data_IF_770373901358
#
_entry.id   IF_770373901358
#
_cell.length_a   1.000
_cell.length_b   1.000
_cell.length_c   1.000
_cell.angle_alpha   90.00
_cell.angle_beta   90.00
_cell.angle_gamma   90.00
#
_symmetry.space_group_name_H-M   'P 1'
#
loop_
_entity.id
_entity.type
_entity.pdbx_description
1 polymer ?
#
# COMPACT_ATOMS: atom_id res chain seq x y z
N UNK A 1 75.93 -14.42 -34.50
CA UNK A 1 74.75 -14.94 -34.82
C UNK A 1 74.16 -15.53 -33.40
N UNK A 2 73.85 -15.33 -32.55
CA UNK A 2 72.82 -16.06 -32.00
C UNK A 2 72.59 -15.10 -30.51
N UNK A 3 72.43 -13.99 -30.14
CA UNK A 3 72.24 -13.37 -29.50
C UNK A 3 70.48 -12.59 -29.31
N UNK A 4 70.10 -12.78 -30.75
CA UNK A 4 68.69 -12.61 -30.90
C UNK A 4 67.90 -13.54 -30.52
N UNK A 5 68.06 -14.60 -31.10
CA UNK A 5 67.55 -15.97 -30.63
C UNK A 5 66.93 -16.19 -29.07
N UNK A 6 68.37 -16.48 -29.06
CA UNK A 6 68.24 -16.37 -27.31
C UNK A 6 67.61 -15.58 -26.58
N UNK A 7 67.26 -14.33 -27.12
CA UNK A 7 65.92 -13.13 -26.94
C UNK A 7 64.89 -13.04 -26.59
N UNK A 8 64.51 -13.99 -27.93
CA UNK A 8 63.17 -14.20 -28.30
C UNK A 8 62.42 -15.34 -27.78
N UNK A 9 63.62 -16.25 -27.09
CA UNK A 9 62.79 -17.86 -26.27
C UNK A 9 62.98 -17.62 -24.84
N UNK A 10 63.17 -16.85 -24.42
CA UNK A 10 63.20 -16.19 -23.17
C UNK A 10 61.86 -15.01 -23.21
N UNK A 11 61.53 -14.53 -23.95
CA UNK A 11 60.72 -13.80 -23.80
C UNK A 11 59.38 -14.66 -24.45
N UNK A 12 59.49 -15.69 -24.97
CA UNK A 12 58.28 -16.88 -25.14
C UNK A 12 58.22 -17.64 -23.84
N UNK A 13 59.29 -18.26 -23.20
CA UNK A 13 59.01 -18.52 -21.91
C UNK A 13 58.63 -18.10 -20.59
N UNK A 14 58.96 -16.75 -20.57
CA UNK A 14 58.67 -14.79 -20.05
C UNK A 14 56.80 -15.40 -19.81
N UNK A 15 55.64 -15.66 -20.75
CA UNK A 15 54.81 -15.42 -21.37
C UNK A 15 53.92 -16.63 -21.27
N UNK A 16 55.06 -17.85 -21.65
CA UNK A 16 54.17 -19.22 -20.95
C UNK A 16 53.98 -19.17 -19.38
N UNK A 17 54.91 -18.71 -18.45
CA UNK A 17 55.09 -18.85 -17.71
C UNK A 17 54.30 -17.61 -16.83
N UNK A 18 54.14 -16.59 -17.52
CA UNK A 18 52.81 -15.21 -16.92
C UNK A 18 51.43 -16.03 -17.08
N UNK A 19 51.20 -16.85 -18.64
CA UNK A 19 50.20 -17.42 -18.71
C UNK A 19 49.21 -18.34 -17.31
N UNK A 20 50.40 -18.88 -17.19
CA UNK A 20 50.21 -20.72 -16.09
C UNK A 20 49.61 -19.69 -14.83
N UNK A 21 50.35 -19.13 -14.22
CA UNK A 21 50.55 -18.04 -13.51
C UNK A 21 49.20 -17.75 -12.76
N UNK A 22 48.65 -16.78 -14.11
CA UNK A 22 47.17 -15.91 -14.32
C UNK A 22 46.39 -17.09 -14.46
N UNK A 23 46.18 -18.48 -15.25
CA UNK A 23 45.01 -19.65 -14.88
C UNK A 23 45.25 -19.92 -13.58
N UNK A 24 46.01 -19.89 -12.75
CA UNK A 24 46.28 -20.62 -11.48
C UNK A 24 45.38 -19.48 -10.58
N UNK A 25 45.76 -18.47 -10.72
CA UNK A 25 44.82 -17.08 -10.30
C UNK A 25 43.85 -17.18 -10.53
N UNK A 26 43.31 -17.11 -11.42
CA UNK A 26 41.94 -17.42 -11.85
C UNK A 26 40.76 -18.64 -11.35
N UNK A 27 41.72 -19.83 -11.16
CA UNK A 27 41.09 -21.08 -10.58
C UNK A 27 41.35 -20.97 -9.40
N UNK A 28 42.13 -20.35 -8.71
CA UNK A 28 42.15 -20.01 -6.93
C UNK A 28 41.21 -18.90 -6.71
N UNK A 29 41.02 -18.15 -7.62
CA UNK A 29 39.84 -17.07 -7.48
C UNK A 29 38.11 -17.53 -7.41
N UNK A 30 37.97 -18.55 -8.57
CA UNK A 30 36.95 -19.15 -8.78
C UNK A 30 36.24 -20.18 -7.90
N UNK A 31 37.44 -20.65 -7.24
CA UNK A 31 37.28 -21.96 -6.02
C UNK A 31 37.36 -21.35 -5.16
N UNK A 32 37.70 -19.84 -4.35
CA UNK A 32 37.36 -19.30 -3.50
C UNK A 32 35.92 -18.82 -3.38
N UNK A 33 35.35 -18.26 -4.72
CA UNK A 33 34.15 -17.77 -4.61
C UNK A 33 33.03 -18.69 -4.78
N UNK A 34 33.35 -20.31 -5.31
CA UNK A 34 32.44 -21.14 -5.09
C UNK A 34 32.34 -21.49 -3.68
N UNK A 35 33.47 -21.59 -2.49
CA UNK A 35 33.37 -22.01 -1.45
C UNK A 35 32.60 -20.78 -0.34
N UNK A 36 32.88 -20.06 -0.62
CA UNK A 36 32.51 -18.49 -0.03
C UNK A 36 30.49 -19.06 -0.02
N UNK A 37 30.33 -18.97 -1.43
CA UNK A 37 28.75 -19.50 -2.03
C UNK A 37 28.21 -20.34 -1.43
N UNK A 38 29.44 -21.80 -0.85
CA UNK A 38 28.56 -22.96 -0.52
C UNK A 38 28.54 -22.27 0.93
N UNK A 39 28.79 -21.74 1.87
CA UNK A 39 29.33 -21.24 2.88
C UNK A 39 27.99 -20.28 3.72
N UNK A 40 27.71 -18.91 2.37
CA UNK A 40 26.01 -18.89 2.35
C UNK A 40 25.25 -19.04 2.44
N UNK A 41 25.46 -20.11 1.85
CA UNK A 41 24.08 -20.96 1.49
C UNK A 41 23.98 -21.90 3.01
N UNK A 42 24.71 -22.39 3.07
CA UNK A 42 25.05 -23.24 4.37
C UNK A 42 24.52 -22.30 5.86
N UNK A 43 25.13 -21.00 5.66
CA UNK A 43 24.28 -19.87 6.71
C UNK A 43 23.00 -20.05 6.66
N UNK A 44 22.44 -19.21 5.20
CA UNK A 44 21.55 -19.32 5.36
C UNK A 44 20.58 -20.15 5.57
N UNK A 45 20.72 -21.70 5.14
CA UNK A 45 20.05 -22.90 5.32
C UNK A 45 19.69 -22.66 6.98
N UNK A 46 20.87 -22.88 7.67
CA UNK A 46 21.16 -23.05 9.64
C UNK A 46 19.83 -21.49 10.12
N UNK A 47 20.21 -20.55 9.54
CA UNK A 47 19.44 -19.80 10.05
C UNK A 47 17.99 -20.18 9.75
N UNK A 48 17.44 -20.13 8.89
CA UNK A 48 15.84 -20.70 8.35
C UNK A 48 15.38 -21.58 9.03
N UNK A 49 16.41 -22.95 9.65
CA UNK A 49 15.71 -24.25 10.74
C UNK A 49 16.36 -23.50 12.13
N UNK A 50 16.97 -22.28 12.57
CA UNK A 50 16.37 -21.73 13.67
C UNK A 50 15.39 -21.20 13.66
N UNK A 51 14.80 -20.23 13.03
CA UNK A 51 13.59 -19.62 12.88
C UNK A 51 12.47 -20.01 12.95
N UNK A 52 13.00 -21.15 12.07
CA UNK A 52 11.25 -22.35 12.20
C UNK A 52 10.93 -23.01 13.40
N UNK A 53 12.00 -23.44 14.19
CA UNK A 53 12.03 -23.54 15.66
C UNK A 53 11.62 -22.94 16.70
N UNK A 54 12.28 -21.25 17.01
CA UNK A 54 11.07 -20.54 17.45
C UNK A 54 9.81 -20.44 16.94
N UNK A 55 9.22 -20.62 16.02
CA UNK A 55 8.15 -20.18 15.49
C UNK A 55 7.00 -21.11 15.97
N UNK A 56 7.70 -22.97 16.06
CA UNK A 56 6.95 -24.00 16.72
C UNK A 56 6.95 -23.74 18.28
N UNK A 57 7.90 -23.59 19.00
CA UNK A 57 7.81 -22.67 20.27
C UNK A 57 6.99 -21.79 20.96
N UNK A 58 6.57 -20.83 19.92
CA UNK A 58 6.37 -19.57 20.14
C UNK A 58 4.83 -20.17 19.96
N UNK A 59 4.12 -21.05 19.02
CA UNK A 59 2.88 -21.09 18.27
C UNK A 59 2.49 -22.40 19.61
N UNK A 60 3.60 -23.03 20.54
CA UNK A 60 2.50 -24.11 21.43
C UNK A 60 2.83 -23.33 22.57
N UNK A 61 3.19 -22.29 23.10
CA UNK A 61 3.10 -21.10 24.16
C UNK A 61 1.54 -20.41 23.90
N UNK A 62 1.48 -19.99 22.38
CA UNK A 62 0.02 -19.45 22.33
C UNK A 62 -0.88 -20.11 22.20
N UNK A 63 -0.90 -21.57 22.01
CA UNK A 63 -1.74 -23.02 22.33
C UNK A 63 -2.08 -23.13 23.49
N UNK A 64 -0.76 -22.90 24.27
CA UNK A 64 -0.97 -23.27 25.88
C UNK A 64 -1.92 -22.26 26.66
N UNK A 65 -1.69 -20.68 26.30
CA UNK A 65 -2.38 -19.72 27.10
C UNK A 65 -3.57 -20.15 26.20
N UNK A 66 -3.92 -20.14 25.29
CA UNK A 66 -5.14 -20.00 24.44
C UNK A 66 -6.66 -21.22 24.99
N UNK A 67 -5.71 -22.64 25.90
CA UNK A 67 -6.40 -23.74 26.60
C UNK A 67 -6.90 -23.42 27.44
N UNK A 68 -6.27 -22.45 28.28
CA UNK A 68 -6.58 -22.11 29.87
C UNK A 68 -7.65 -20.68 29.65
N UNK A 69 -8.79 -20.45 28.97
CA UNK A 69 -9.57 -19.75 28.99
C UNK A 69 -11.29 -20.49 29.01
N UNK A 70 -11.61 -20.93 29.89
CA UNK A 70 -12.87 -21.03 30.20
C UNK A 70 -14.15 -20.31 28.93
N UNK A 71 -14.83 -21.58 28.50
CA UNK A 71 -15.85 -21.60 27.87
C UNK A 71 -16.70 -20.25 27.71
N UNK A 72 -16.46 -19.32 26.68
CA UNK A 72 -17.34 -18.32 25.98
C UNK A 72 -18.06 -18.88 25.06
N UNK A 73 -19.40 -19.03 24.92
CA UNK A 73 -20.07 -19.42 23.67
C UNK A 73 -19.93 -18.56 22.52
N UNK A 74 -19.01 -18.92 21.51
CA UNK A 74 -19.17 -17.89 20.11
C UNK A 74 -20.45 -18.26 19.75
N UNK A 75 -20.79 -17.36 19.03
CA UNK A 75 -21.91 -16.86 18.14
C UNK A 75 -21.69 -17.76 16.52
N UNK A 76 -22.92 -18.35 16.23
CA UNK A 76 -22.52 -19.61 15.29
C UNK A 76 -21.34 -19.04 13.89
N UNK A 77 -20.93 -20.08 13.42
CA UNK A 77 -19.66 -19.78 12.23
C UNK A 77 -20.62 -19.63 11.38
N UNK A 78 -20.45 -18.37 10.43
CA UNK A 78 -20.72 -18.12 9.65
C UNK A 78 -19.05 -18.65 8.49
N UNK A 79 -19.55 -20.13 7.40
CA UNK A 79 -18.70 -20.90 7.02
C UNK A 79 -17.68 -19.91 6.31
N UNK A 80 -16.55 -19.47 6.38
CA UNK A 80 -15.73 -18.63 5.80
C UNK A 80 -15.50 -19.54 4.52
N UNK A 81 -15.71 -18.90 3.31
CA UNK A 81 -15.03 -19.76 2.29
C UNK A 81 -13.55 -19.23 2.19
N UNK A 82 -12.89 -20.61 2.09
CA UNK A 82 -11.38 -20.31 2.48
C UNK A 82 -11.49 -20.39 0.85
N UNK A 83 -10.72 -18.99 0.37
CA UNK A 83 -10.32 -18.61 -1.13
C UNK A 83 -8.78 -19.26 -0.80
N UNK A 84 -8.71 -20.23 -1.35
CA UNK A 84 -7.08 -20.79 -1.75
C UNK A 84 -6.47 -19.89 -2.54
N UNK A 85 -5.55 -19.35 -1.83
CA UNK A 85 -4.82 -18.82 -2.57
C UNK A 85 -3.65 -18.93 -3.81
N UNK A 86 -3.71 -18.41 -4.75
CA UNK A 86 -3.34 -18.85 -6.06
C UNK A 86 -1.23 -18.71 -5.46
N UNK A 87 -0.75 -19.87 -6.29
CA UNK A 87 1.03 -20.02 -6.06
C UNK A 87 1.48 -18.17 -6.14
N UNK A 88 0.93 -17.49 -6.69
CA UNK A 88 2.22 -16.17 -6.98
C UNK A 88 1.32 -15.45 -5.94
N UNK A 89 0.06 -15.39 -5.06
CA UNK A 89 -0.71 -14.62 -4.49
C UNK A 89 0.30 -15.34 -2.97
N UNK A 90 0.59 -16.43 -2.41
CA UNK A 90 1.61 -17.27 -1.73
C UNK A 90 2.93 -16.80 -1.57
N UNK A 91 3.41 -16.30 -3.05
CA UNK A 91 5.20 -16.02 -3.10
C UNK A 91 4.58 -14.92 -2.41
N UNK A 92 3.70 -13.83 -3.33
CA UNK A 92 3.80 -12.25 -2.68
C UNK A 92 3.69 -12.70 -1.16
N UNK A 93 2.94 -12.63 -0.49
CA UNK A 93 2.74 -13.01 1.05
C UNK A 93 3.99 -13.11 1.69
N UNK A 94 4.64 -14.52 1.46
CA UNK A 94 6.10 -14.70 1.93
C UNK A 94 7.07 -13.94 1.73
N UNK A 95 6.99 -13.06 0.62
CA UNK A 95 7.95 -11.96 0.22
C UNK A 95 7.67 -10.90 1.15
N UNK A 96 6.48 -10.12 1.24
CA UNK A 96 5.74 -9.45 2.12
C UNK A 96 6.27 -9.71 3.72
N UNK A 97 5.68 -10.82 4.36
CA UNK A 97 6.46 -11.40 5.32
C UNK A 97 7.82 -11.44 5.57
N UNK A 98 8.79 -11.46 4.79
CA UNK A 98 9.98 -11.60 4.90
C UNK A 98 10.44 -10.13 4.93
N UNK A 99 10.17 -8.88 4.08
CA UNK A 99 10.55 -7.35 4.32
C UNK A 99 9.62 -7.29 5.70
N UNK A 100 9.17 -7.54 6.20
CA UNK A 100 8.19 -7.03 7.19
C UNK A 100 9.15 -7.07 8.75
N UNK A 101 9.17 -9.20 8.26
CA UNK A 101 10.42 -9.44 9.54
C UNK A 101 11.30 -9.45 9.63
N UNK A 102 11.96 -8.20 8.51
CA UNK A 102 13.71 -8.13 8.80
C UNK A 102 13.72 -6.40 8.67
N UNK A 103 12.45 -5.96 8.71
CA UNK A 103 12.09 -4.18 8.77
C UNK A 103 12.75 -4.04 10.23
N UNK A 104 13.48 -3.00 10.58
CA UNK A 104 13.46 -2.00 11.54
C UNK A 104 12.01 -1.61 12.50
N UNK A 105 12.05 -1.75 13.63
CA UNK A 105 11.28 -1.20 14.68
C UNK A 105 11.15 0.17 14.33
N UNK A 106 11.52 1.07 13.98
CA UNK A 106 11.24 2.08 13.75
C UNK A 106 10.72 2.41 12.35
N UNK A 107 11.07 1.98 11.31
CA UNK A 107 10.64 1.71 9.89
C UNK A 107 9.06 1.32 10.15
N UNK A 108 9.09 -0.10 10.95
CA UNK A 108 7.84 -0.61 11.24
C UNK A 108 6.45 0.58 11.69
N UNK A 109 7.10 1.34 12.23
CA UNK A 109 5.94 2.18 13.13
C UNK A 109 5.80 3.38 12.10
N UNK A 110 6.94 3.83 11.60
CA UNK A 110 7.21 4.71 10.14
C UNK A 110 5.84 4.36 9.68
N UNK A 111 5.86 3.17 8.81
CA UNK A 111 4.99 2.38 7.99
C UNK A 111 3.47 2.66 8.15
N UNK A 112 3.45 2.74 9.65
CA UNK A 112 1.68 2.96 9.80
C UNK A 112 1.24 3.98 9.69
N UNK A 113 1.90 5.12 9.47
CA UNK A 113 1.41 6.55 8.88
C UNK A 113 1.36 7.01 7.37
N UNK A 114 -0.23 7.28 7.16
CA UNK A 114 -0.24 8.00 5.99
C UNK A 114 0.05 9.45 6.09
N UNK A 115 1.12 10.20 5.41
CA UNK A 115 1.06 11.55 5.60
C UNK A 115 1.22 12.18 4.36
N UNK A 116 0.85 13.95 4.23
CA UNK A 116 1.23 14.55 3.25
C UNK A 116 2.85 15.22 3.01
N UNK A 117 3.02 15.24 1.22
CA UNK A 117 4.04 15.79 1.06
C UNK A 117 4.79 16.71 2.29
N UNK A 118 3.69 17.63 2.42
CA UNK A 118 4.32 19.00 3.67
C UNK A 118 4.85 18.42 4.77
N UNK A 119 4.09 17.86 5.47
CA UNK A 119 4.29 17.51 7.04
C UNK A 119 5.69 16.88 6.92
N UNK A 120 6.18 16.03 6.21
CA UNK A 120 7.72 15.41 6.31
C UNK A 120 8.62 16.32 5.21
N UNK A 121 7.98 17.49 4.34
CA UNK A 121 9.17 18.45 4.02
C UNK A 121 9.63 19.63 4.63
N UNK A 122 8.03 19.94 5.18
CA UNK A 122 8.29 21.42 6.25
C UNK A 122 7.93 22.61 4.85
N UNK A 123 7.88 21.99 3.67
CA UNK A 123 7.28 23.14 2.87
C UNK A 123 5.82 23.57 2.65
N UNK A 124 5.31 24.56 2.49
CA UNK A 124 4.06 24.88 2.23
C UNK A 124 3.08 24.15 1.21
N UNK A 125 3.81 24.44 0.31
CA UNK A 125 3.59 23.44 -0.84
C UNK A 125 4.32 22.71 -1.86
N UNK A 126 3.86 21.39 -1.77
CA UNK A 126 4.98 20.41 -2.63
C UNK A 126 4.22 20.33 -3.82
N UNK A 127 5.07 20.49 -4.87
CA UNK A 127 4.29 20.46 -6.32
C UNK A 127 5.87 19.64 -7.24
N UNK A 128 6.91 19.11 -6.49
CA UNK A 128 7.79 18.38 -6.95
C UNK A 128 8.37 17.34 -5.82
N UNK A 129 8.77 16.28 -6.22
CA UNK A 129 9.36 15.06 -5.00
C UNK A 129 10.70 15.71 -5.92
N UNK A 130 11.74 16.12 -4.70
CA UNK A 130 13.22 16.52 -5.06
C UNK A 130 14.06 16.00 -3.65
N UNK A 131 15.71 16.36 -3.83
CA UNK A 131 16.60 15.78 -2.42
C UNK A 131 15.64 16.14 -0.77
N UNK A 132 14.62 17.35 -1.06
CA UNK A 132 14.29 17.51 0.57
C UNK A 132 13.11 16.39 0.57
N UNK A 133 12.38 15.82 -0.08
CA UNK A 133 11.57 14.55 0.10
C UNK A 133 12.41 13.34 -0.20
N UNK A 134 13.24 12.90 -0.39
CA UNK A 134 14.44 12.13 -0.48
C UNK A 134 14.83 11.84 0.35
N UNK A 135 15.76 12.87 1.48
CA UNK A 135 15.87 13.05 2.78
C UNK A 135 14.81 12.73 3.39
N UNK A 136 13.73 13.17 3.46
CA UNK A 136 12.36 12.85 4.26
C UNK A 136 11.97 11.76 4.44
N UNK A 137 11.87 11.02 3.40
CA UNK A 137 11.50 9.52 3.29
C UNK A 137 12.50 8.59 3.67
N UNK A 138 14.11 9.05 3.45
CA UNK A 138 14.79 8.07 3.96
C UNK A 138 14.94 8.31 5.34
N UNK A 139 14.66 9.28 5.94
CA UNK A 139 14.86 9.54 7.90
C UNK A 139 13.56 8.86 8.27
N UNK A 140 12.06 9.50 7.63
CA UNK A 140 11.02 8.38 8.02
C UNK A 140 10.38 7.74 6.61
N UNK A 141 10.41 6.21 6.98
CA UNK A 141 10.06 5.72 6.05
C UNK A 141 8.89 5.78 6.08
N UNK A 142 7.36 6.39 6.13
CA UNK A 142 6.08 6.11 6.34
C UNK A 142 5.25 5.27 5.15
N UNK A 143 4.58 4.98 5.35
CA UNK A 143 3.61 3.69 4.67
C UNK A 143 2.93 4.63 3.35
N UNK A 144 2.48 5.61 3.65
CA UNK A 144 1.86 6.27 2.33
C UNK A 144 2.19 7.78 2.48
N UNK A 145 2.25 8.27 1.00
CA UNK A 145 1.66 10.11 1.20
C UNK A 145 0.20 9.83 0.34
N UNK A 146 -0.28 11.38 0.95
CA UNK A 146 -1.78 11.69 0.12
C UNK A 146 -1.31 12.74 -0.26
N UNK A 147 -2.13 13.06 -1.27
CA UNK A 147 -1.84 14.72 -2.17
C UNK A 147 -3.46 15.06 -1.97
N UNK A 148 -3.30 16.30 -2.69
CA UNK A 148 -4.54 17.31 -2.30
C UNK A 148 -4.29 18.36 -3.39
N UNK A 149 -5.19 18.69 -3.81
CA UNK A 149 -5.21 19.90 -5.24
C UNK A 149 -4.12 20.59 -4.76
N UNK A 150 -3.91 21.38 -4.16
CA UNK A 150 -2.25 22.09 -3.76
C UNK A 150 -1.28 21.67 -4.55
N UNK A 151 -1.37 20.41 -4.33
CA UNK A 151 -0.17 19.41 -4.87
C UNK A 151 0.20 19.46 -6.52
N UNK A 152 -1.27 19.39 -7.41
CA UNK A 152 -1.46 19.08 -8.61
C UNK A 152 -1.31 20.68 -9.76
N UNK A 153 -0.57 20.23 -10.47
CA UNK A 153 -0.66 21.49 -11.61
C UNK A 153 -0.50 21.11 -12.52
N UNK A 154 -0.62 19.89 -13.19
CA UNK A 154 -1.19 19.60 -14.39
C UNK A 154 -0.58 17.62 -14.61
N UNK A 155 -0.92 16.95 -15.14
CA UNK A 155 -0.93 15.69 -15.01
C UNK A 155 0.92 15.18 -15.06
N UNK A 156 1.53 16.15 -16.34
CA UNK A 156 2.76 15.69 -16.36
C UNK A 156 3.88 15.60 -14.73
N UNK A 157 3.41 16.91 -14.25
CA UNK A 157 3.76 17.37 -12.92
C UNK A 157 3.13 16.16 -12.22
N UNK A 158 2.42 15.89 -12.11
CA UNK A 158 1.70 15.33 -10.96
C UNK A 158 2.54 13.95 -10.86
N UNK A 159 2.45 13.37 -11.91
CA UNK A 159 3.43 11.89 -12.44
C UNK A 159 4.72 11.68 -12.21
N UNK A 160 5.79 13.06 -12.58
CA UNK A 160 7.12 13.08 -12.13
C UNK A 160 7.05 12.74 -10.38
N UNK A 161 6.29 13.76 -10.21
CA UNK A 161 6.04 13.56 -8.69
C UNK A 161 6.08 12.67 -7.80
N UNK A 162 5.13 11.63 -8.16
CA UNK A 162 4.20 10.78 -7.59
C UNK A 162 5.81 9.41 -8.18
N UNK A 163 6.80 9.42 -9.31
CA UNK A 163 7.38 9.01 -9.28
C UNK A 163 8.70 9.23 -9.25
N UNK A 164 8.92 10.28 -8.94
CA UNK A 164 10.11 9.91 -7.97
C UNK A 164 9.91 10.39 -6.34
N UNK A 165 8.77 9.87 -6.33
CA UNK A 165 8.45 10.12 -4.81
C UNK A 165 8.59 8.16 -4.52
N UNK A 166 8.18 7.47 -5.79
CA UNK A 166 8.34 6.24 -5.29
C UNK A 166 9.78 5.53 -5.45
N UNK A 167 10.41 6.21 -6.08
CA UNK A 167 11.98 5.86 -6.84
C UNK A 167 12.73 6.23 -4.90
N UNK A 168 12.27 7.30 -4.06
CA UNK A 168 12.72 7.68 -2.87
C UNK A 168 12.61 6.77 -1.64
N UNK A 169 11.75 5.78 -1.71
CA UNK A 169 11.26 4.68 -0.83
C UNK A 169 12.37 3.97 -0.93
N UNK A 170 12.43 2.88 0.62
CA UNK A 170 13.31 1.85 0.78
C UNK A 170 12.18 0.94 0.33
N UNK A 171 10.82 1.27 0.66
CA UNK A 171 9.86 0.13 1.21
C UNK A 171 8.07 0.38 0.35
N UNK A 172 7.25 -0.82 -0.17
CA UNK A 172 5.90 -0.55 -1.16
C UNK A 172 5.50 1.18 -0.26
N UNK A 173 4.86 1.85 -0.98
CA UNK A 173 4.51 3.44 -0.36
C UNK A 173 2.63 3.39 -1.24
N UNK A 174 1.84 3.70 -0.26
CA UNK A 174 0.80 4.42 -0.97
C UNK A 174 0.96 5.26 -1.23
N UNK A 175 -0.10 5.96 -2.55
CA UNK A 175 0.40 6.96 -3.18
C UNK A 175 -1.46 7.20 -3.10
N UNK A 176 -1.31 7.87 -2.35
CA UNK A 176 -3.03 8.23 -1.66
C UNK A 176 -3.37 9.72 -2.12
N UNK A 177 -4.89 9.83 -2.54
CA UNK A 177 -5.82 10.65 -2.61
C UNK A 177 -7.35 10.46 -1.72
N UNK A 178 -7.71 11.85 -1.65
CA UNK A 178 -8.90 11.72 -1.29
C UNK A 178 -10.67 12.04 -2.42
N UNK A 179 -10.52 11.18 -3.09
CA UNK A 179 -11.50 11.61 -4.27
C UNK A 179 -12.78 10.74 -5.11
N UNK A 180 -13.80 11.11 -5.00
CA UNK A 180 -14.99 10.55 -5.67
C UNK A 180 -15.23 10.75 -6.99
N UNK A 181 -14.60 11.31 -7.38
CA UNK A 181 -15.06 11.81 -8.79
C UNK A 181 -15.59 12.72 -9.15
N UNK A 182 -16.48 13.47 -8.36
CA UNK A 182 -17.38 14.46 -8.44
C UNK A 182 -16.37 16.14 -8.45
N UNK A 183 -17.23 16.72 -8.87
CA UNK A 183 -16.88 19.02 -9.42
C UNK A 183 -15.78 19.04 -7.95
N UNK A 184 -15.95 18.86 -6.53
CA UNK A 184 -15.28 18.68 -5.63
C UNK A 184 -14.03 17.80 -5.13
N UNK A 185 -13.87 16.80 -6.67
CA UNK A 185 -12.52 15.97 -6.27
C UNK A 185 -11.22 16.34 -6.78
N UNK A 186 -10.31 16.65 -6.08
CA UNK A 186 -8.90 17.39 -6.44
C UNK A 186 -8.36 16.89 -8.03
N UNK A 187 -8.33 15.99 -8.08
CA UNK A 187 -7.82 15.36 -9.89
C UNK A 187 -8.90 15.99 -10.58
N UNK A 188 -10.47 15.67 -10.79
CA UNK A 188 -11.42 15.98 -11.37
C UNK A 188 -11.45 17.21 -11.67
N UNK A 189 -11.58 17.95 -10.49
CA UNK A 189 -11.40 19.64 -10.30
C UNK A 189 -10.31 20.22 -11.43
N UNK A 190 -9.51 19.84 -11.40
CA UNK A 190 -8.30 19.69 -11.94
C UNK A 190 -8.32 19.45 -13.51
N UNK A 191 -9.11 18.94 -14.19
CA UNK A 191 -9.31 18.66 -15.25
C UNK A 191 -8.40 17.18 -15.53
N UNK A 192 -8.21 16.86 -14.84
CA UNK A 192 -6.98 15.77 -15.40
C UNK A 192 -7.85 14.53 -14.87
N UNK A 193 -9.25 14.09 -14.93
CA UNK A 193 -10.17 13.14 -14.73
C UNK A 193 -11.35 13.38 -15.09
N UNK A 194 -12.12 12.19 -15.58
CA UNK A 194 -13.39 12.31 -15.95
C UNK A 194 -14.35 12.64 -15.02
N UNK A 195 -15.14 13.89 -14.43
CA UNK A 195 -16.01 13.57 -13.48
C UNK A 195 -17.16 12.66 -13.50
N UNK A 196 -17.73 12.88 -12.61
CA UNK A 196 -19.06 11.27 -12.78
C UNK A 196 -19.73 12.28 -11.34
N UNK A 197 -21.12 11.73 -11.64
CA UNK A 197 -21.71 11.92 -10.36
C UNK A 197 -21.23 11.95 -9.26
N UNK A 198 -22.11 12.47 -8.07
CA UNK A 198 -21.97 12.73 -6.97
C UNK A 198 -22.88 11.63 -5.95
N UNK A 199 -21.91 10.91 -5.28
CA UNK A 199 -22.93 9.60 -4.82
C UNK A 199 -24.40 10.24 -4.71
N UNK A 200 -24.48 11.19 -3.64
CA UNK A 200 -26.44 11.18 -3.37
C UNK A 200 -26.86 10.90 -4.72
N UNK A 201 -26.37 11.71 -6.34
CA UNK A 201 -27.05 11.62 -7.60
C UNK A 201 -27.19 9.93 -8.06
N UNK A 202 -25.76 9.37 -7.64
CA UNK A 202 -25.91 8.24 -7.88
C UNK A 202 -27.04 7.33 -7.67
N UNK A 203 -26.89 7.41 -6.10
CA UNK A 203 -27.56 6.80 -4.94
C UNK A 203 -28.81 6.71 -4.98
N UNK A 204 -29.35 8.00 -5.93
CA UNK A 204 -30.82 8.42 -6.08
C UNK A 204 -31.59 7.45 -7.46
N UNK A 205 -30.64 7.39 -8.00
CA UNK A 205 -30.89 6.00 -9.44
C UNK A 205 -31.58 4.86 -8.70
N UNK A 206 -30.75 4.43 -7.69
CA UNK A 206 -30.85 3.16 -7.44
C UNK A 206 -30.62 2.30 -8.23
N UNK A 207 -29.89 2.15 -8.74
CA UNK A 207 -28.75 1.31 -9.54
C UNK A 207 -27.85 1.31 -9.56
N UNK A 208 -27.29 0.38 -8.40
CA UNK A 208 -25.67 0.07 -8.18
C UNK A 208 -24.92 0.03 -9.45
N UNK A 209 -25.11 -0.38 -10.67
CA UNK A 209 -23.97 -0.19 -11.85
C UNK A 209 -23.64 1.14 -11.93
N UNK A 210 -24.01 2.41 -11.40
CA UNK A 210 -23.62 3.56 -11.40
C UNK A 210 -22.79 3.56 -10.89
N UNK A 211 -22.40 3.08 -9.87
CA UNK A 211 -21.44 3.21 -8.90
C UNK A 211 -20.58 2.72 -9.10
N UNK A 212 -20.41 1.31 -9.68
CA UNK A 212 -19.30 0.45 -10.31
C UNK A 212 -18.64 1.44 -11.14
N UNK A 213 -19.54 2.07 -12.41
CA UNK A 213 -19.13 2.70 -13.17
C UNK A 213 -18.18 3.93 -13.10
N UNK A 214 -18.73 4.62 -12.17
CA UNK A 214 -18.16 5.38 -10.91
C UNK A 214 -16.89 5.08 -10.59
N UNK A 215 -16.67 4.18 -9.85
CA UNK A 215 -15.54 3.35 -9.26
C UNK A 215 -14.26 3.23 -10.70
N UNK A 216 -15.08 2.70 -11.66
CA UNK A 216 -14.24 1.94 -12.94
C UNK A 216 -13.41 3.36 -13.44
N UNK A 217 -14.59 4.80 -13.67
CA UNK A 217 -13.72 5.85 -14.22
C UNK A 217 -12.84 6.36 -13.49
N UNK A 218 -13.21 6.57 -12.20
CA UNK A 218 -11.92 6.97 -11.06
C UNK A 218 -10.88 5.98 -10.91
N UNK A 219 -11.24 5.07 -10.81
CA UNK A 219 -9.69 4.06 -10.67
C UNK A 219 -8.89 4.24 -12.33
N UNK A 220 -9.59 4.12 -13.61
CA UNK A 220 -8.80 3.89 -14.18
C UNK A 220 -7.67 5.96 -14.44
N UNK A 221 -8.25 6.82 -14.54
CA UNK A 221 -7.16 8.04 -14.37
C UNK A 221 -6.35 7.84 -12.98
N UNK A 222 -7.28 7.57 -11.91
CA UNK A 222 -6.13 7.69 -10.72
C UNK A 222 -4.70 6.53 -10.82
N UNK A 223 -5.26 5.43 -11.29
CA UNK A 223 -4.01 4.54 -11.79
C UNK A 223 -3.11 5.46 -12.80
N UNK A 224 -3.55 5.74 -14.20
CA UNK A 224 -2.58 6.32 -15.26
C UNK A 224 -1.94 7.39 -14.23
N UNK A 225 -2.53 8.05 -13.40
CA UNK A 225 -1.97 8.91 -12.62
C UNK A 225 -0.71 8.78 -11.61
N UNK A 226 -1.07 7.46 -11.71
CA UNK A 226 0.07 6.99 -10.61
C UNK A 226 -0.23 6.70 -8.90
N UNK A 227 -1.76 6.92 -8.57
CA UNK A 227 -2.19 6.86 -7.10
C UNK A 227 -2.42 4.95 -7.63
N UNK A 228 -2.28 4.78 -6.48
CA UNK A 228 -2.70 3.03 -5.73
C UNK A 228 -3.62 3.21 -4.63
N UNK A 229 -4.51 3.99 -4.00
CA UNK A 229 -5.16 4.19 -2.88
C UNK A 229 -5.97 5.50 -3.12
N UNK A 230 -7.54 5.22 -2.90
CA UNK A 230 -8.31 6.12 -2.86
C UNK A 230 -9.06 6.14 -1.14
N UNK A 231 -8.94 7.17 -0.55
CA UNK A 231 -10.51 7.33 0.46
C UNK A 231 -11.67 7.86 0.49
N UNK A 232 -12.09 6.37 -0.36
CA UNK A 232 -13.37 6.20 -0.92
C UNK A 232 -13.50 4.93 -1.27
N UNK A 233 -15.15 4.78 -1.45
CA UNK A 233 -16.23 5.47 -1.59
C UNK A 233 -16.37 5.64 0.23
N UNK A 234 -17.21 6.86 0.47
CA UNK A 234 -18.04 7.31 1.74
C UNK A 234 -18.89 6.62 1.55
N UNK A 235 -18.94 5.66 3.05
CA UNK A 235 -19.53 4.88 3.68
C UNK A 235 -20.92 5.46 4.65
N UNK A 236 -21.13 7.09 4.53
CA UNK A 236 -21.98 7.91 5.20
C UNK A 236 -23.43 7.67 5.10
N UNK A 237 -24.39 7.38 5.89
CA UNK A 237 -25.86 7.17 5.76
C UNK A 237 -26.39 9.18 6.00
N UNK A 238 -27.03 9.16 5.13
CA UNK A 238 -27.65 10.49 5.18
C UNK A 238 -28.85 10.28 6.31
N UNK A 239 -28.78 10.77 7.49
CA UNK A 239 -29.36 10.40 8.71
C UNK A 239 -30.44 11.79 8.98
N UNK A 240 -29.62 12.96 8.99
CA UNK A 240 -30.58 14.03 9.00
C UNK A 240 -30.11 15.27 8.25
N UNK A 241 -31.24 15.98 8.23
CA UNK A 241 -31.28 17.21 7.46
C UNK A 241 -29.95 17.72 7.25
N UNK A 242 -29.59 18.38 6.13
CA UNK A 242 -28.30 19.22 6.21
C UNK A 242 -26.92 18.55 7.16
N UNK A 243 -26.75 16.91 7.05
CA UNK A 243 -25.81 16.22 7.75
C UNK A 243 -24.38 16.69 6.96
N UNK A 244 -23.29 16.46 7.79
CA UNK A 244 -22.30 17.13 7.31
C UNK A 244 -21.37 15.76 6.01
N UNK A 245 -22.30 14.31 5.80
CA UNK A 245 -21.90 14.08 4.34
C UNK A 245 -22.33 14.62 3.21
N UNK A 246 -23.19 15.46 3.32
CA UNK A 246 -23.93 16.10 1.86
C UNK A 246 -24.06 15.32 1.20
N UNK A 247 -23.24 15.96 -0.01
CA UNK A 247 -23.71 14.99 -1.23
C UNK A 247 -22.41 13.33 -2.02
N UNK A 248 -21.73 13.47 -0.65
CA UNK A 248 -20.88 12.29 -1.03
C UNK A 248 -21.43 11.07 -0.40
N UNK A 249 -23.22 11.11 0.82
CA UNK A 249 -23.65 9.44 1.09
C UNK A 249 -24.40 9.39 -0.10
N UNK A 250 -24.83 8.22 -0.41
CA UNK A 250 -25.38 7.38 -1.30
C UNK A 250 -26.91 7.37 -0.85
N UNK A 251 -27.04 7.54 0.42
CA UNK A 251 -28.76 7.85 0.91
C UNK A 251 -28.66 7.49 2.70
N UNK A 252 -29.89 6.74 2.95
CA UNK A 252 -30.13 6.68 4.05
C UNK A 252 -30.45 5.32 4.85
N UNK A 253 -30.38 4.81 3.75
CA UNK A 253 -31.18 3.46 4.27
C UNK A 253 -29.76 1.90 3.97
N UNK A 254 -29.13 1.60 5.49
CA UNK A 254 -27.79 1.03 5.81
C UNK A 254 -27.58 -0.26 4.19
N UNK A 255 -28.17 -0.56 4.24
CA UNK A 255 -27.94 -1.87 2.75
C UNK A 255 -28.09 -1.90 1.67
N UNK A 256 -28.86 -0.42 1.65
CA UNK A 256 -28.37 0.46 0.34
C UNK A 256 -27.69 0.89 -0.09
N UNK A 257 -26.71 1.86 1.32
CA UNK A 257 -25.43 2.18 0.60
C UNK A 257 -24.55 1.22 1.20
N UNK A 258 -24.69 0.12 1.64
CA UNK A 258 -23.66 -1.01 1.56
C UNK A 258 -23.42 -1.71 0.07
N UNK A 259 -24.13 -1.51 -0.37
CA UNK A 259 -24.48 -2.11 -1.42
C UNK A 259 -24.04 -0.90 -2.87
N UNK A 260 -24.14 0.22 -2.86
CA UNK A 260 -23.25 0.87 -3.76
C UNK A 260 -22.08 1.66 -3.23
N UNK A 261 -21.51 1.49 -1.76
CA UNK A 261 -20.24 1.49 -1.32
C UNK A 261 -19.51 0.09 -2.40
N UNK A 262 -20.31 -0.88 -1.99
CA UNK A 262 -18.89 -2.55 -2.28
C UNK A 262 -19.64 -2.53 -4.33
N UNK A 263 -20.35 -1.75 -4.78
CA UNK A 263 -19.79 -1.80 -5.98
C UNK A 263 -18.76 -0.76 -6.74
N UNK A 264 -18.99 0.94 -5.96
CA UNK A 264 -17.65 1.48 -6.15
C UNK A 264 -16.59 1.17 -5.73
N UNK A 265 -16.00 0.53 -4.49
CA UNK A 265 -15.28 -0.03 -4.26
C UNK A 265 -14.44 -1.33 -5.39
N UNK A 266 -15.54 -2.10 -6.02
CA UNK A 266 -15.20 -2.90 -6.97
C UNK A 266 -14.77 -1.93 -8.19
N UNK A 267 -15.10 -1.40 -8.85
CA UNK A 267 -14.84 -0.49 -9.87
C UNK A 267 -13.62 0.49 -9.49
N UNK A 268 -12.86 0.52 -8.43
CA UNK A 268 -11.70 1.34 -7.91
C UNK A 268 -10.89 -0.21 -8.01
N UNK A 269 -10.78 -1.11 -7.52
CA UNK A 269 -10.35 -2.60 -7.68
C UNK A 269 -9.97 -3.31 -8.53
N UNK A 270 -10.90 -2.77 -9.81
CA UNK A 270 -10.76 -3.37 -10.86
C UNK A 270 -9.63 -2.48 -11.74
N UNK A 271 -9.22 -1.43 -11.40
CA UNK A 271 -8.45 -0.49 -12.07
C UNK A 271 -7.00 -0.82 -10.51
N UNK A 272 -6.68 -1.42 -9.94
CA UNK A 272 -5.72 -1.55 -8.89
C UNK A 272 -5.48 -0.55 -8.26
N UNK A 273 -6.73 0.63 -7.96
CA UNK A 273 -6.59 1.11 -6.95
C UNK A 273 -7.49 0.67 -5.81
N UNK A 274 -6.77 0.69 -4.68
CA UNK A 274 -7.18 0.27 -3.02
C UNK A 274 -8.45 1.24 -3.20
N UNK A 275 -9.38 0.82 -2.48
CA UNK A 275 -10.40 1.36 -2.09
C UNK A 275 -10.10 1.33 -0.51
N UNK A 276 -10.58 2.96 0.26
CA UNK A 276 -10.16 2.92 1.56
C UNK A 276 -11.65 3.69 2.24
N UNK A 277 -12.85 2.85 2.49
CA UNK A 277 -13.67 3.39 2.75
C UNK A 277 -13.66 3.97 3.86
N UNK A 278 -14.74 5.24 3.67
CA UNK A 278 -14.95 6.16 4.63
C UNK A 278 -15.94 6.63 5.20
N UNK A 279 -16.50 7.38 6.10
CA UNK A 279 -15.70 7.69 6.93
C UNK A 279 -16.32 7.07 8.58
N UNK A 280 -15.40 6.48 8.83
CA UNK A 280 -15.81 5.58 10.29
C UNK A 280 -15.72 6.31 11.85
N UNK A 281 -16.51 6.31 12.75
CA UNK A 281 -18.30 5.40 12.21
C UNK A 281 -18.77 5.82 11.24
N UNK A 282 -19.21 7.42 10.75
CA UNK A 282 -19.90 8.34 10.06
C UNK A 282 -20.39 9.20 10.78
N UNK A 283 -20.44 10.28 10.06
CA UNK A 283 -20.63 11.76 10.16
C UNK A 283 -22.35 12.18 9.36
N UNK A 284 -22.85 11.12 8.74
CA UNK A 284 -24.20 11.92 8.27
C UNK A 284 -24.96 12.00 9.77
N UNK A 285 -24.86 11.83 10.50
CA UNK A 285 -26.25 11.62 12.13
C UNK A 285 -25.20 13.34 12.36
N UNK A 286 -25.01 14.34 11.97
CA UNK A 286 -24.26 15.52 12.46
C UNK A 286 -24.17 16.44 11.43
N UNK A 287 -24.81 17.45 12.03
CA UNK A 287 -24.80 18.51 11.01
C UNK A 287 -23.42 19.28 11.16
N UNK A 288 -22.10 18.75 11.84
CA UNK A 288 -21.17 19.18 11.91
C UNK A 288 -19.87 18.68 11.19
N UNK A 289 -19.36 19.98 10.48
CA UNK A 289 -18.30 18.92 9.91
C UNK A 289 -17.18 18.66 10.70
N UNK A 290 -16.17 17.35 10.92
CA UNK A 290 -15.12 17.38 11.54
C UNK A 290 -13.91 18.61 10.77
N UNK A 291 -14.35 19.13 9.74
CA UNK A 291 -13.19 20.18 9.41
C UNK A 291 -12.48 21.35 10.37
N UNK A 292 -14.40 21.23 10.57
CA UNK A 292 -14.50 22.69 11.68
C UNK A 292 -14.38 22.12 13.26
N UNK A 293 -13.94 21.11 13.45
CA UNK A 293 -13.41 20.67 14.84
C UNK A 293 -14.40 19.46 15.42
N UNK A 294 -14.94 18.58 16.40
CA UNK A 294 -15.17 17.61 16.81
C UNK A 294 -16.68 17.35 16.65
N UNK A 295 -17.24 16.55 15.37
CA UNK A 295 -18.59 16.42 15.55
C UNK A 295 -19.39 15.90 16.24
N UNK A 296 -20.51 16.07 16.62
CA UNK A 296 -21.22 15.23 17.59
C UNK A 296 -22.04 14.99 17.58
N UNK A 297 -22.75 14.15 17.84
CA UNK A 297 -24.57 12.84 17.38
C UNK A 297 -24.81 12.61 18.34
N UNK A 298 -26.49 12.45 18.67
CA UNK A 298 -27.30 12.54 19.89
C UNK A 298 -27.38 10.79 19.31
N UNK A 299 -27.12 9.88 18.71
CA UNK A 299 -27.05 8.78 18.27
C UNK A 299 -26.60 7.93 19.46
N UNK A 300 -27.06 6.64 19.37
CA UNK A 300 -26.28 5.85 20.53
C UNK A 300 -25.72 4.28 19.86
N UNK A 301 -24.89 3.91 20.53
CA UNK A 301 -23.90 2.75 19.83
C UNK A 301 -24.64 1.82 19.51
N UNK A 302 -25.97 1.52 19.51
CA UNK A 302 -26.78 0.58 19.21
C UNK A 302 -27.29 1.05 17.94
N UNK A 303 -27.43 2.30 17.78
CA UNK A 303 -28.19 2.95 17.08
C UNK A 303 -26.91 2.85 15.55
N UNK A 304 -25.41 3.09 15.83
CA UNK A 304 -24.57 2.82 14.74
C UNK A 304 -24.40 1.30 14.57
N UNK A 305 -24.49 0.31 15.23
CA UNK A 305 -24.26 -1.12 15.26
C UNK A 305 -25.59 -1.46 14.10
N UNK A 306 -26.35 -0.72 14.49
CA UNK A 306 -27.47 -1.41 13.49
C UNK A 306 -27.74 -0.74 11.95
N UNK A 307 -27.08 0.22 12.06
CA UNK A 307 -27.21 0.92 11.11
C UNK A 307 -25.68 1.74 10.10
N UNK A 308 -24.99 2.37 10.71
CA UNK A 308 -23.82 2.65 10.35
C UNK A 308 -22.34 1.46 9.72
N UNK A 309 -22.22 1.22 11.36
CA UNK A 309 -21.70 -0.52 10.97
C UNK A 309 -21.87 -1.26 9.89
N UNK A 310 -23.16 -1.58 9.54
CA UNK A 310 -23.53 -2.23 8.48
C UNK A 310 -23.09 -2.44 7.22
N UNK A 311 -22.92 -1.02 7.14
CA UNK A 311 -22.16 -0.59 5.67
C UNK A 311 -20.71 -1.32 5.85
N UNK A 312 -20.06 -1.35 6.66
CA UNK A 312 -18.71 -1.48 6.86
C UNK A 312 -18.47 -2.73 7.22
N UNK A 313 -19.31 -4.05 6.72
CA UNK A 313 -19.66 -5.68 7.27
C UNK A 313 -19.24 -5.70 5.40
N UNK A 314 -19.75 -4.92 4.10
CA UNK A 314 -19.98 -5.43 3.15
C UNK A 314 -18.48 -6.14 2.65
#
# INVERSE_FOLDING_TARGET
>A
MDTNEQNQQDKRELRHKRRQRNQIIAYTVVGIMILLLAVGIAFAVSKITSMSRNQEEQQNKVDEILSDEETIQAPTESQETVVELTDEQKLDTIINEAIIQNMPLEDKVAGLFITTPESITGVSAAVQAGDGTKDALSQYPVGGIVYAAKNIQSADQLKQMIDNTKLYTSYPLFIAIDGEGSDTDAVAAAGLGTKVDTPQSIGATGDTNNAYLAGTTVGTYLAELGFNLDFAPSADLSVVDGNAAGSSSYGSEADNVASFVGYMQAGLQEQKVTACIGQFPGIGSSTQSTKDGMASTDRSAEDFRANEFVVFQT
#
